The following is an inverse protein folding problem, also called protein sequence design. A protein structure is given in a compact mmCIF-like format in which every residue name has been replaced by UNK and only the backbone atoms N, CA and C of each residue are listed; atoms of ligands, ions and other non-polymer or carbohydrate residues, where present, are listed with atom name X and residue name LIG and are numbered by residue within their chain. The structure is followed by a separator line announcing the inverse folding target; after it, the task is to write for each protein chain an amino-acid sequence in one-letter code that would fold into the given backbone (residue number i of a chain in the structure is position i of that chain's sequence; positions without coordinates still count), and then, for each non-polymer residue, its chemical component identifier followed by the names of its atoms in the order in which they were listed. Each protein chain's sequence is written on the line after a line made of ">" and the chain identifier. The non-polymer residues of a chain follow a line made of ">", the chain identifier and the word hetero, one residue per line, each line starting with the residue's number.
data_IF_767170755162
#
_entry.id   IF_767170755162
#
_cell.length_a   1.000
_cell.length_b   1.000
_cell.length_c   1.000
_cell.angle_alpha   90.00
_cell.angle_beta   90.00
_cell.angle_gamma   90.00
#
_symmetry.space_group_name_H-M   'P 1'
#
loop_
_entity.id
_entity.type
_entity.pdbx_description
1 polymer ?
#
# COMPACT_ATOMS: atom_id res chain seq x y z
N UNK A 1 25.48 46.36 -12.06
CA UNK A 1 25.06 46.11 -10.64
C UNK A 1 23.61 45.34 -10.66
N UNK A 2 23.74 44.70 -11.17
CA UNK A 2 21.85 43.54 -10.94
C UNK A 2 21.30 43.23 -9.22
N UNK A 3 20.33 43.89 -8.89
CA UNK A 3 19.85 43.23 -8.13
C UNK A 3 19.75 42.35 -7.99
N UNK A 4 19.86 41.08 -7.68
CA UNK A 4 18.91 39.87 -7.44
C UNK A 4 18.05 40.20 -5.85
N UNK A 5 17.07 40.17 -6.54
CA UNK A 5 15.92 39.93 -5.93
C UNK A 5 15.40 38.87 -5.20
N UNK A 6 15.54 38.32 -4.35
CA UNK A 6 15.52 36.91 -3.49
C UNK A 6 13.65 36.51 -3.82
N UNK A 7 13.12 36.07 -4.50
CA UNK A 7 11.84 35.91 -4.45
C UNK A 7 11.33 34.32 -3.38
N UNK A 8 10.40 35.12 -2.83
CA UNK A 8 9.71 34.42 -1.64
C UNK A 8 8.90 33.48 -2.32
N UNK A 9 9.49 32.68 -3.44
CA UNK A 9 8.00 31.84 -3.95
C UNK A 9 8.35 30.34 -3.46
N UNK A 10 8.74 29.64 -2.78
CA UNK A 10 9.48 28.30 -2.38
C UNK A 10 8.14 27.81 -1.12
N UNK A 11 7.99 28.29 -0.41
CA UNK A 11 7.20 27.49 0.80
C UNK A 11 5.51 27.32 0.68
N UNK A 12 5.11 28.27 -0.66
CA UNK A 12 3.79 27.53 -1.24
C UNK A 12 3.27 26.17 -1.56
N UNK A 13 4.61 26.52 -2.95
CA UNK A 13 4.27 24.78 -3.58
C UNK A 13 4.49 23.73 -2.72
N UNK A 14 5.04 23.73 -1.28
CA UNK A 14 5.52 22.32 -0.74
C UNK A 14 3.85 22.36 0.14
N UNK A 15 3.29 23.23 0.80
CA UNK A 15 1.75 23.15 1.21
C UNK A 15 0.99 22.60 0.21
N UNK A 16 1.12 23.35 -1.29
CA UNK A 16 -0.21 22.46 -1.85
C UNK A 16 0.21 21.05 -2.72
N UNK A 17 1.40 20.79 -2.60
CA UNK A 17 2.22 19.42 -3.09
C UNK A 17 1.42 18.85 -2.02
N UNK A 18 1.64 18.61 -0.43
CA UNK A 18 1.36 18.06 0.36
C UNK A 18 -0.48 18.06 0.49
N UNK A 19 -0.77 19.15 0.44
CA UNK A 19 -2.42 19.50 -0.25
C UNK A 19 -3.08 18.41 -0.84
N UNK A 20 -2.54 18.32 -2.48
CA UNK A 20 -2.76 17.62 -3.57
C UNK A 20 -2.57 16.31 -2.82
N UNK A 21 -1.23 15.93 -2.54
CA UNK A 21 -0.93 14.32 -1.96
C UNK A 21 -1.72 13.95 -1.06
N UNK A 22 -2.41 14.50 -0.31
CA UNK A 22 -3.52 14.35 0.89
C UNK A 22 -5.08 14.60 0.63
N UNK A 23 -5.05 15.48 -0.51
CA UNK A 23 -6.81 15.14 -1.64
C UNK A 23 -6.77 14.14 -2.39
N UNK A 24 -5.76 13.71 -3.03
CA UNK A 24 -5.98 12.57 -3.84
C UNK A 24 -6.23 11.34 -2.87
N UNK A 25 -5.71 11.35 -1.49
CA UNK A 25 -5.99 10.19 -0.61
C UNK A 25 -7.49 9.26 -0.73
N UNK A 26 -8.19 10.42 -0.42
CA UNK A 26 -9.36 9.99 -0.14
C UNK A 26 -10.39 9.53 -1.77
N UNK A 27 -10.27 9.99 -3.09
CA UNK A 27 -10.87 9.87 -4.08
C UNK A 27 -10.82 8.59 -5.32
N UNK A 28 -9.43 8.04 -4.92
CA UNK A 28 -8.72 6.75 -5.77
C UNK A 28 -9.16 5.31 -5.47
N UNK A 29 -8.98 4.92 -4.41
CA UNK A 29 -9.26 4.21 -3.91
C UNK A 29 -9.81 3.55 -2.72
N UNK A 30 -11.20 2.66 -2.77
CA UNK A 30 -11.76 2.67 -2.20
C UNK A 30 -11.56 1.59 -1.10
N UNK A 31 -11.81 1.15 -0.09
CA UNK A 31 -11.85 0.10 0.93
C UNK A 31 -11.66 -1.55 -0.02
N UNK A 32 -12.65 -2.13 -0.69
CA UNK A 32 -13.06 -2.87 -1.42
C UNK A 32 -11.92 -3.18 -2.25
N UNK A 33 -11.58 -1.86 -3.26
CA UNK A 33 -10.71 -2.17 -3.72
C UNK A 33 -9.38 -2.32 -3.64
N UNK A 34 -9.00 -1.94 -2.79
CA UNK A 34 -8.04 -2.04 -1.91
C UNK A 34 -7.40 -3.38 -1.40
N UNK A 35 -8.63 -4.23 -1.21
CA UNK A 35 -8.30 -5.47 -1.18
C UNK A 35 -8.18 -6.64 -2.02
N UNK A 36 -8.88 -5.93 -3.17
CA UNK A 36 -8.81 -6.41 -4.56
C UNK A 36 -7.60 -6.45 -4.86
N UNK A 37 -7.05 -5.36 -5.06
CA UNK A 37 -5.82 -4.90 -5.26
C UNK A 37 -4.42 -5.36 -4.16
N UNK A 38 -4.13 -5.81 -3.08
CA UNK A 38 -3.40 -6.42 -2.32
C UNK A 38 -3.43 -8.12 -2.91
N UNK A 39 -4.63 -8.59 -2.87
CA UNK A 39 -5.19 -9.63 -3.50
C UNK A 39 -4.27 -10.09 -5.15
N UNK A 40 -4.55 -9.22 -6.18
CA UNK A 40 -3.80 -9.74 -7.34
C UNK A 40 -2.41 -9.07 -7.13
N UNK A 41 -1.72 -8.40 -6.20
CA UNK A 41 -0.73 -7.82 -5.90
C UNK A 41 0.20 -9.00 -5.67
N UNK A 42 -0.11 -10.34 -4.40
CA UNK A 42 0.05 -11.03 -4.10
C UNK A 42 0.23 -11.73 -5.16
N UNK A 43 -0.77 -12.32 -5.52
CA UNK A 43 -0.76 -13.16 -6.69
C UNK A 43 0.13 -12.86 -7.98
N UNK A 44 0.58 -11.59 -7.98
CA UNK A 44 1.88 -11.61 -8.87
C UNK A 44 3.08 -11.40 -8.48
N UNK A 45 2.88 -11.76 -7.31
CA UNK A 45 4.09 -11.80 -6.31
C UNK A 45 4.60 -13.74 -6.63
N UNK A 46 3.49 -13.91 -6.65
CA UNK A 46 3.63 -15.81 -6.29
C UNK A 46 4.26 -16.04 -8.13
N UNK A 47 3.14 -15.42 -9.21
CA UNK A 47 3.52 -15.46 -10.18
C UNK A 47 5.50 -15.08 -10.29
N UNK A 48 5.62 -13.83 -10.25
CA UNK A 48 6.99 -13.67 -10.37
C UNK A 48 8.19 -14.79 -9.86
N UNK A 49 7.58 -14.86 -8.28
CA UNK A 49 8.76 -16.36 -7.74
C UNK A 49 8.46 -17.63 -8.16
N UNK A 50 7.55 -17.65 -8.68
CA UNK A 50 7.64 -19.05 -9.77
C UNK A 50 8.40 -19.01 -10.79
N UNK A 51 8.35 -17.97 -11.75
CA UNK A 51 8.98 -18.08 -12.77
C UNK A 51 10.59 -17.16 -12.58
N UNK A 52 11.35 -17.13 -11.71
CA UNK A 52 12.53 -16.98 -11.26
C UNK A 52 12.95 -18.37 -10.93
N UNK A 53 12.26 -19.19 -9.57
CA UNK A 53 12.97 -19.99 -9.75
C UNK A 53 12.62 -21.21 -10.61
N UNK A 54 11.82 -21.01 -11.62
CA UNK A 54 12.00 -22.36 -13.09
C UNK A 54 12.89 -21.85 -13.74
N UNK A 55 13.13 -20.53 -13.62
CA UNK A 55 14.52 -20.16 -14.30
C UNK A 55 15.90 -20.54 -13.75
N UNK A 56 15.74 -20.62 -12.52
CA UNK A 56 17.07 -21.06 -11.64
C UNK A 56 16.63 -22.62 -11.08
N UNK A 57 16.18 -23.22 -12.24
CA UNK A 57 16.13 -24.45 -12.00
C UNK A 57 15.60 -25.25 -10.55
N UNK A 58 14.96 -24.21 -9.66
CA UNK A 58 15.04 -24.88 -8.24
C UNK A 58 13.48 -25.23 -7.81
N UNK A 59 13.31 -25.98 -6.98
CA UNK A 59 11.91 -26.68 -6.55
C UNK A 59 11.50 -25.68 -5.74
N UNK A 60 10.22 -24.93 -5.74
CA UNK A 60 9.46 -24.13 -4.70
C UNK A 60 8.73 -25.08 -4.18
N UNK A 61 8.77 -25.33 -2.65
CA UNK A 61 7.91 -26.20 -1.91
C UNK A 61 6.49 -25.04 -2.14
N UNK A 62 5.19 -25.38 -2.08
CA UNK A 62 4.23 -24.68 -1.76
C UNK A 62 3.80 -23.01 -1.80
N UNK A 63 4.03 -22.59 -2.55
CA UNK A 63 4.28 -20.78 -2.81
C UNK A 63 3.17 -20.11 -1.81
N UNK A 64 3.04 -20.03 -0.39
CA UNK A 64 2.32 -19.08 0.23
C UNK A 64 2.54 -17.48 0.04
N UNK A 65 0.92 -17.22 0.26
CA UNK A 65 0.96 -15.78 0.19
C UNK A 65 2.53 -14.92 0.76
N UNK A 66 2.71 -15.38 2.17
CA UNK A 66 3.78 -14.67 2.62
C UNK A 66 5.05 -14.68 2.45
N UNK A 67 5.45 -15.90 2.07
CA UNK A 67 6.91 -16.49 1.06
C UNK A 67 7.00 -15.49 -0.10
N UNK A 68 6.26 -15.28 -1.15
CA UNK A 68 6.24 -14.73 -2.24
C UNK A 68 6.43 -13.21 -1.73
N UNK A 69 5.57 -12.69 -0.55
CA UNK A 69 5.59 -11.47 -0.08
C UNK A 69 7.29 -10.96 0.57
N UNK A 70 7.68 -12.36 1.54
CA UNK A 70 9.12 -11.90 1.48
C UNK A 70 10.26 -12.15 0.16
N UNK A 71 9.79 -13.17 -0.30
CA UNK A 71 11.04 -12.87 -1.71
C UNK A 71 10.82 -11.76 -2.44
N UNK A 72 9.67 -11.00 -2.62
CA UNK A 72 9.57 -9.73 -3.17
C UNK A 72 10.49 -8.61 -2.39
N UNK A 73 9.96 -8.84 -1.23
CA UNK A 73 10.77 -7.70 -0.30
C UNK A 73 12.48 -7.94 -0.91
N UNK A 74 13.02 -9.15 -0.09
CA UNK A 74 13.96 -9.24 -0.94
C UNK A 74 14.93 -8.62 -1.81
N UNK A 75 13.72 -9.05 -2.91
CA UNK A 75 14.40 -8.17 -4.12
C UNK A 75 13.96 -7.14 -4.35
N UNK A 76 13.61 -6.28 -3.47
CA UNK A 76 13.55 -4.77 -4.06
C UNK A 76 14.59 -4.16 -2.74
N UNK A 77 14.37 -4.90 -1.27
CA UNK A 77 15.85 -4.32 -0.49
C UNK A 77 16.75 -4.33 -0.96
N UNK A 78 17.66 -3.59 -2.10
CA UNK A 78 18.70 -3.83 -2.41
C UNK A 78 19.88 -3.39 -1.54
N UNK A 79 19.36 -2.58 -0.32
CA UNK A 79 20.68 -2.17 0.87
C UNK A 79 20.51 -3.64 1.91
N UNK A 80 19.86 -4.27 1.87
CA UNK A 80 19.59 -5.31 3.07
C UNK A 80 19.24 -4.54 4.46
N UNK A 81 18.74 -3.71 4.85
CA UNK A 81 18.86 -3.01 6.10
C UNK A 81 16.99 -3.47 6.67
N UNK A 82 16.56 -4.05 6.09
CA UNK A 82 15.17 -4.75 6.45
C UNK A 82 14.31 -3.84 6.39
N UNK A 83 14.35 -2.26 5.49
CA UNK A 83 13.45 -1.42 5.58
C UNK A 83 13.09 -0.94 4.06
N UNK A 84 12.39 -0.49 3.38
CA UNK A 84 12.23 -0.09 2.48
C UNK A 84 12.11 1.65 2.39
N UNK A 85 13.11 1.79 1.63
CA UNK A 85 13.24 3.04 1.68
C UNK A 85 12.58 3.94 0.70
N UNK A 86 12.31 5.25 0.60
CA UNK A 86 11.46 6.01 -0.25
C UNK A 86 11.99 5.98 -1.70
N UNK A 87 13.74 5.57 -1.67
CA UNK A 87 14.26 5.85 -3.23
C UNK A 87 14.12 4.31 -3.69
N UNK A 88 14.03 3.20 -2.85
CA UNK A 88 13.83 1.34 -3.43
C UNK A 88 12.62 1.40 -3.62
N UNK A 89 11.65 2.29 -2.87
CA UNK A 89 10.11 2.36 -3.22
C UNK A 89 9.71 2.96 -4.34
N UNK A 90 10.67 4.24 -5.10
CA UNK A 90 10.35 4.86 -6.10
C UNK A 90 10.97 3.92 -7.71
N UNK A 91 11.80 2.91 -7.05
CA UNK A 91 12.16 1.95 -8.76
C UNK A 91 11.12 1.29 -8.66
N UNK A 92 10.85 0.94 -7.50
CA UNK A 92 9.86 -0.41 -7.49
C UNK A 92 8.95 0.27 -8.17
N UNK A 93 8.17 1.44 -7.84
CA UNK A 93 7.03 2.11 -8.18
C UNK A 93 7.06 2.41 -9.95
N UNK A 94 8.26 2.33 -10.26
CA UNK A 94 8.48 2.90 -11.74
C UNK A 94 8.57 1.27 -12.34
N UNK A 95 8.84 -0.06 -12.45
CA UNK A 95 8.51 -1.31 -12.51
C UNK A 95 7.32 -1.54 -13.18
N UNK A 96 6.36 -1.48 -12.06
CA UNK A 96 4.98 -1.55 -11.66
C UNK A 96 4.42 -0.21 -13.26
N UNK A 97 4.85 0.46 -13.19
CA UNK A 97 4.57 1.37 -14.26
C UNK A 97 4.11 0.66 -15.69
N UNK A 98 5.00 -0.13 -16.11
CA UNK A 98 5.18 -0.85 -17.25
C UNK A 98 4.09 -2.18 -17.17
N UNK A 99 3.82 -2.97 -16.11
CA UNK A 99 3.35 -4.32 -15.73
C UNK A 99 1.64 -3.49 -15.53
N UNK A 100 1.49 -2.22 -15.00
CA UNK A 100 0.33 -2.11 -14.95
C UNK A 100 -0.53 -1.61 -16.87
N UNK A 101 0.26 -1.61 -17.64
CA UNK A 101 -0.08 -1.58 -19.09
C UNK A 101 -1.13 -2.57 -19.81
N UNK A 102 -0.79 -3.79 -19.11
CA UNK A 102 -1.38 -5.28 -20.26
C UNK A 102 -2.82 -5.40 -19.73
N UNK A 103 -3.52 -5.14 -18.37
CA UNK A 103 -4.95 -5.53 -17.85
C UNK A 103 -5.77 -4.10 -17.58
N UNK A 104 -7.22 -4.28 -18.17
CA UNK A 104 -8.01 -2.94 -17.43
C UNK A 104 -7.98 -3.11 -16.27
N UNK A 105 -7.79 -4.03 -15.61
CA UNK A 105 -7.95 -4.55 -14.04
C UNK A 105 -7.03 -3.80 -13.53
N UNK A 106 -5.53 -4.64 -13.81
CA UNK A 106 -4.83 -3.06 -13.38
C UNK A 106 -4.41 -1.87 -13.49
N UNK A 107 -5.42 -1.53 -14.62
CA UNK A 107 -5.64 0.11 -14.65
C UNK A 107 -6.53 0.46 -13.90
N UNK A 108 -7.26 0.19 -13.31
CA UNK A 108 -8.59 0.87 -12.39
C UNK A 108 -7.76 0.68 -10.96
N UNK A 109 -6.90 -0.19 -10.80
CA UNK A 109 -5.76 -0.26 -9.59
C UNK A 109 -4.55 0.40 -9.33
N UNK A 110 -4.31 1.57 -10.38
CA UNK A 110 -3.26 2.17 -10.72
C UNK A 110 -3.20 3.54 -9.79
N UNK A 111 -4.73 3.52 -9.31
CA UNK A 111 -4.54 5.01 -7.99
C UNK A 111 -4.19 4.03 -6.45
N UNK A 112 -4.67 2.31 -6.15
CA UNK A 112 -4.47 2.41 -5.18
C UNK A 112 -2.37 1.94 -5.05
N UNK A 113 -2.24 1.86 -5.90
CA UNK A 113 -0.34 1.51 -6.54
C UNK A 113 0.00 2.67 -6.19
N UNK A 114 -0.09 3.67 -6.47
CA UNK A 114 0.01 5.35 -6.28
C UNK A 114 0.44 5.40 -4.70
N UNK A 115 -0.82 4.78 -3.75
CA UNK A 115 -0.66 4.70 -2.47
C UNK A 115 -0.25 3.50 -1.76
N UNK A 116 0.03 2.84 -2.31
CA UNK A 116 0.28 1.06 -1.73
C UNK A 116 1.61 2.14 -0.21
N UNK A 117 2.90 2.44 -0.89
CA UNK A 117 3.37 2.94 0.57
C UNK A 117 2.85 3.42 1.58
N UNK A 118 1.75 4.30 1.51
CA UNK A 118 1.35 4.84 2.46
C UNK A 118 -0.17 3.39 2.98
N UNK A 119 -0.35 2.96 2.52
CA UNK A 119 -1.52 1.51 2.91
C UNK A 119 -0.29 0.56 4.03
N UNK A 120 0.44 0.86 3.83
CA UNK A 120 1.58 -0.32 4.62
C UNK A 120 2.24 0.25 5.53
N UNK A 121 2.86 2.09 5.45
CA UNK A 121 3.53 3.06 6.86
C UNK A 121 2.47 3.11 7.60
N UNK A 122 2.07 2.31 8.62
CA UNK A 122 1.58 2.71 9.57
C UNK A 122 1.77 3.70 10.53
N UNK A 123 2.90 3.73 10.79
CA UNK A 123 3.88 4.62 12.01
C UNK A 123 4.06 5.99 10.97
N UNK A 124 3.63 5.91 9.93
CA UNK A 124 4.27 7.86 8.58
C UNK A 124 5.55 7.73 8.98
N UNK A 125 6.52 6.96 8.62
CA UNK A 125 8.17 6.66 9.36
C UNK A 125 8.60 7.22 7.94
N UNK A 126 7.95 7.10 6.40
CA UNK A 126 8.19 6.87 5.30
C UNK A 126 9.42 5.97 4.95
N UNK A 127 9.16 4.66 5.91
CA UNK A 127 9.86 3.73 5.71
C UNK A 127 8.78 2.37 6.04
N UNK A 128 8.89 1.40 5.71
CA UNK A 128 8.43 0.10 5.51
C UNK A 128 8.91 -1.31 5.59
N UNK A 129 8.62 -1.53 7.10
CA UNK A 129 9.90 -2.34 7.65
C UNK A 129 9.19 -3.68 6.88
N UNK A 130 9.86 -4.92 7.28
CA UNK A 130 9.50 -6.20 6.86
C UNK A 130 8.00 -6.36 7.43
N UNK A 131 7.78 -6.15 8.98
CA UNK A 131 6.76 -6.53 9.58
C UNK A 131 5.61 -6.31 9.25
N UNK A 132 5.66 -4.73 8.97
CA UNK A 132 4.68 -4.01 7.97
C UNK A 132 4.22 -4.06 6.47
N UNK A 133 4.88 -4.76 5.95
CA UNK A 133 4.87 -4.93 4.53
C UNK A 133 4.29 -6.73 4.55
N UNK A 134 4.96 -7.72 5.20
CA UNK A 134 4.05 -8.85 5.47
C UNK A 134 2.71 -8.39 6.17
N UNK A 135 2.33 -7.73 7.20
CA UNK A 135 0.96 -7.26 7.89
C UNK A 135 0.02 -6.79 6.63
N UNK A 136 0.89 -5.76 5.96
CA UNK A 136 -0.14 -5.10 4.87
C UNK A 136 -0.44 -6.22 3.71
N UNK A 137 0.32 -6.98 3.64
CA UNK A 137 -0.05 -8.10 2.16
C UNK A 137 -0.50 -9.29 2.80
N UNK A 138 -0.53 -9.72 3.72
CA UNK A 138 -1.26 -10.58 4.81
C UNK A 138 -3.15 -10.26 5.18
N UNK A 139 -2.90 -9.04 5.28
CA UNK A 139 -4.43 -8.84 6.08
C UNK A 139 -5.82 -9.03 4.75
N UNK A 140 -5.41 -9.35 3.76
CA UNK A 140 -5.90 -9.76 2.41
C UNK A 140 -7.13 -10.97 3.14
N UNK A 141 -6.44 -11.28 4.70
CA UNK A 141 -7.86 -12.18 5.01
C UNK A 141 -8.32 -11.18 6.32
N UNK A 142 -7.54 -10.47 7.41
CA UNK A 142 -8.43 -10.00 8.46
C UNK A 142 -9.26 -8.81 8.67
N UNK A 143 -9.34 -7.92 7.36
CA UNK A 143 -10.06 -7.25 7.15
C UNK A 143 -11.46 -7.46 7.09
N UNK A 144 -11.84 -8.87 7.83
CA UNK A 144 -13.20 -8.60 8.51
C UNK A 144 -13.50 -8.35 9.52
N UNK A 145 -13.47 -6.93 10.07
CA UNK A 145 -13.64 -6.62 10.77
C UNK A 145 -12.97 -5.51 12.29
N UNK A 146 -11.43 -5.07 11.85
CA UNK A 146 -10.61 -4.34 12.84
C UNK A 146 -10.94 -2.86 12.53
N UNK A 147 -12.37 -2.65 12.54
CA UNK A 147 -12.66 -1.08 12.84
C UNK A 147 -12.15 -1.11 14.07
N UNK A 148 -11.72 -0.29 15.08
CA UNK A 148 -11.24 -0.27 16.33
C UNK A 148 -13.16 -0.53 16.68
N UNK A 149 -13.04 -1.12 17.54
CA UNK A 149 -14.78 -1.87 17.94
C UNK A 149 -14.45 -0.64 19.42
N UNK A 150 -15.20 0.45 18.91
CA UNK A 150 -15.78 1.46 20.38
C UNK A 150 -16.38 0.63 20.59
N UNK A 151 -16.05 -0.51 21.84
CA UNK A 151 -17.52 -1.04 22.52
C UNK A 151 -18.00 -0.16 23.26
N UNK A 152 -19.11 0.28 22.77
CA UNK A 152 -20.13 1.20 23.09
C UNK A 152 -20.53 0.41 24.43
N UNK A 153 -19.61 0.69 25.53
CA UNK A 153 -20.54 -0.02 26.66
C UNK A 153 -21.75 0.78 26.81
N UNK A 154 -22.35 0.72 26.56
CA UNK A 154 -23.89 1.49 26.92
C UNK A 154 -25.07 0.74 26.39
N UNK A 155 -26.24 0.25 26.75
CA UNK A 155 -27.73 0.16 26.44
C UNK A 155 -27.70 1.49 25.54
N UNK A 156 -28.01 1.43 24.11
CA UNK A 156 -28.92 1.82 23.54
C UNK A 156 -30.04 2.91 23.66
N UNK A 157 -29.56 3.97 23.99
CA UNK A 157 -30.51 4.93 24.29
C UNK A 157 -31.95 5.72 23.86
N UNK A 158 -32.26 4.42 22.59
CA UNK A 158 -33.89 4.43 21.89
C UNK A 158 -34.54 3.03 22.21
N UNK A 159 -33.81 2.50 23.34
CA UNK A 159 -34.61 1.30 23.64
C UNK A 159 -35.67 1.23 24.47
N UNK A 160 -36.09 2.20 24.91
CA UNK A 160 -37.07 3.61 25.74
C UNK A 160 -38.24 4.19 25.29
N UNK A 161 -37.68 4.18 23.87
CA UNK A 161 -38.73 5.50 23.36
C UNK A 161 -39.38 4.28 22.47
N UNK A 162 -39.11 3.17 21.75
CA UNK A 162 -39.79 1.77 21.17
C UNK A 162 -40.30 1.34 21.70
N UNK A 163 -41.84 1.29 22.23
CA UNK A 163 -42.39 0.67 22.89
C UNK A 163 -43.53 0.56 21.64
N UNK A 164 -43.93 -0.35 20.67
CA UNK A 164 -45.03 -0.56 19.85
C UNK A 164 -46.38 -1.02 20.95
N UNK A 165 -47.20 -0.27 21.53
CA UNK A 165 -48.48 -0.54 21.85
C UNK A 165 -48.96 -1.80 21.51
#
# INVERSE_FOLDING_TARGET
>A
MIMLLSSPYTASKKKYLLLCYSLNFRLGCSLHKKQEFLDELVKSFIQEMQEDAKNRSVSIDTPTPEKAARWKFASIDANKNSALDKREWKIFKKEWRTFHKDSKQKKRLRKCWRNLPRFCDENDNQKITIDEWLACTSITRDFKGTLPRNQRKGKNPFSTILKSD
#
